data_IF_694197910942
#
_entry.id   IF_694197910942
#
_cell.length_a   1.000
_cell.length_b   1.000
_cell.length_c   1.000
_cell.angle_alpha   90.00
_cell.angle_beta   90.00
_cell.angle_gamma   90.00
#
_symmetry.space_group_name_H-M   'P 1'
#
loop_
_entity.id
_entity.type
_entity.pdbx_description
1 polymer ?
#
# COMPACT_ATOMS: atom_id res chain seq x y z
N UNK A 1 -17.10 4.44 -28.14
CA UNK A 1 -15.24 4.03 -27.46
C UNK A 1 -15.16 2.77 -26.51
N UNK A 2 -14.35 1.81 -27.09
CA UNK A 2 -14.29 0.32 -25.90
C UNK A 2 -12.51 1.16 -25.21
N UNK A 3 -12.51 0.63 -24.17
CA UNK A 3 -11.26 1.15 -22.95
C UNK A 3 -11.32 -0.15 -22.10
N UNK A 4 -10.07 -0.96 -22.19
CA UNK A 4 -10.15 -2.28 -21.70
C UNK A 4 -8.84 -2.00 -20.65
N UNK A 5 -8.80 -2.87 -19.47
CA UNK A 5 -7.85 -2.64 -18.21
C UNK A 5 -7.43 -4.54 -18.65
N UNK A 6 -6.01 -4.37 -18.51
CA UNK A 6 -5.27 -5.34 -18.35
C UNK A 6 -4.04 -6.02 -17.12
N UNK A 7 -4.43 -6.69 -16.29
CA UNK A 7 -3.84 -6.74 -15.09
C UNK A 7 -2.84 -8.37 -15.51
N UNK A 8 -1.94 -8.86 -14.71
CA UNK A 8 -1.52 -9.83 -14.56
C UNK A 8 -2.33 -10.99 -13.58
N UNK A 9 -3.35 -10.27 -12.59
CA UNK A 9 -4.07 -11.33 -11.78
C UNK A 9 -5.28 -10.47 -11.52
N UNK A 10 -6.17 -11.06 -11.78
CA UNK A 10 -7.90 -10.84 -11.26
C UNK A 10 -7.88 -11.36 -9.40
N UNK A 11 -7.67 -10.69 -8.56
CA UNK A 11 -7.70 -11.03 -7.13
C UNK A 11 -8.29 -9.96 -6.30
N UNK A 12 -9.38 -10.41 -5.28
CA UNK A 12 -10.10 -9.86 -4.48
C UNK A 12 -9.58 -9.06 -3.21
N UNK A 13 -9.39 -8.11 -2.97
CA UNK A 13 -8.91 -7.26 -1.92
C UNK A 13 -7.71 -6.86 -1.92
N UNK A 14 -7.03 -7.10 -3.35
CA UNK A 14 -5.81 -6.44 -3.74
C UNK A 14 -6.01 -4.98 -4.17
N UNK A 15 -5.17 -3.92 -3.50
CA UNK A 15 -5.69 -2.59 -3.68
C UNK A 15 -5.76 -2.39 -5.39
N UNK A 16 -4.68 -3.12 -6.42
CA UNK A 16 -4.67 -2.92 -7.46
C UNK A 16 -5.83 -3.72 -8.01
N UNK A 17 -6.58 -4.58 -7.85
CA UNK A 17 -7.62 -5.18 -8.17
C UNK A 17 -9.39 -4.40 -8.24
N UNK A 18 -9.27 -3.44 -6.78
CA UNK A 18 -9.73 -2.82 -6.57
C UNK A 18 -10.19 -1.86 -7.19
N UNK A 19 -8.62 -1.16 -7.80
CA UNK A 19 -8.58 0.46 -8.37
C UNK A 19 -9.49 -0.28 -9.67
N UNK A 20 -8.49 -1.32 -10.28
CA UNK A 20 -9.33 -1.38 -11.92
C UNK A 20 -11.16 -1.66 -11.89
N UNK A 21 -11.69 -2.16 -10.66
CA UNK A 21 -13.10 -2.21 -10.89
C UNK A 21 -13.52 -0.77 -10.54
N UNK A 22 -12.88 0.36 -9.51
CA UNK A 22 -13.31 1.40 -9.69
C UNK A 22 -13.13 2.69 -10.85
N UNK A 23 -11.93 2.12 -12.01
CA UNK A 23 -11.67 2.78 -12.82
C UNK A 23 -12.95 2.49 -14.11
N UNK A 24 -12.89 0.90 -14.21
CA UNK A 24 -14.25 0.49 -14.88
C UNK A 24 -15.46 1.00 -14.81
N UNK A 25 -15.99 0.98 -13.05
CA UNK A 25 -16.94 1.91 -13.33
C UNK A 25 -17.21 3.15 -13.43
N UNK A 26 -15.96 4.09 -13.67
CA UNK A 26 -15.92 5.61 -13.29
C UNK A 26 -16.26 5.51 -15.33
N UNK A 27 -15.38 4.82 -16.13
CA UNK A 27 -15.53 4.63 -17.70
C UNK A 27 -16.70 4.29 -17.64
N UNK A 28 -17.18 3.68 -17.37
CA UNK A 28 -18.68 2.98 -17.98
C UNK A 28 -20.14 4.05 -17.40
N UNK A 29 -19.74 4.90 -16.65
CA UNK A 29 -20.37 6.20 -15.88
C UNK A 29 -20.58 6.87 -17.21
N UNK A 30 -18.83 7.24 -17.49
CA UNK A 30 -18.97 8.44 -18.95
C UNK A 30 -19.38 7.52 -20.12
N UNK A 31 -20.01 6.74 -20.22
CA UNK A 31 -20.40 6.07 -21.74
C UNK A 31 -19.29 4.97 -22.35
N UNK A 32 -18.26 4.62 -22.03
CA UNK A 32 -17.10 3.96 -22.54
C UNK A 32 -17.87 2.34 -21.99
N UNK A 33 -17.57 1.77 -22.82
CA UNK A 33 -17.50 -0.22 -22.90
C UNK A 33 -15.98 0.08 -22.15
N UNK A 34 -16.02 -1.32 -21.17
CA UNK A 34 -15.17 -1.31 -20.48
C UNK A 34 -14.88 -2.59 -19.62
N UNK A 35 -14.14 -2.95 -19.74
CA UNK A 35 -14.07 -4.76 -19.56
C UNK A 35 -12.36 -5.10 -18.62
N UNK A 36 -12.52 -5.76 -17.68
CA UNK A 36 -11.10 -6.02 -16.99
C UNK A 36 -10.54 -7.63 -17.23
N UNK A 37 -9.30 -7.38 -17.98
CA UNK A 37 -8.91 -9.07 -18.69
C UNK A 37 -7.59 -9.09 -17.63
N UNK A 38 -7.71 -10.16 -16.89
CA UNK A 38 -6.80 -11.13 -16.65
C UNK A 38 -5.87 -12.20 -17.24
N UNK A 39 -4.85 -12.35 -16.82
CA UNK A 39 -3.80 -13.39 -17.07
C UNK A 39 -4.23 -15.02 -16.45
N UNK A 40 -4.46 -14.45 -14.63
CA UNK A 40 -5.20 -15.12 -13.86
C UNK A 40 -6.44 -14.52 -13.39
N UNK A 41 -7.09 -15.36 -12.41
CA UNK A 41 -8.57 -14.64 -12.03
C UNK A 41 -8.99 -15.94 -11.60
N UNK A 42 -8.83 -15.99 -10.19
CA UNK A 42 -9.45 -15.94 -8.91
C UNK A 42 -11.19 -16.30 -8.76
N UNK A 43 -11.81 -17.72 -8.54
CA UNK A 43 -12.69 -18.43 -8.20
C UNK A 43 -13.95 -16.68 -8.08
N UNK A 44 -13.65 -16.24 -6.57
CA UNK A 44 -14.17 -15.59 -5.89
C UNK A 44 -14.95 -13.84 -7.10
N UNK A 45 -14.00 -13.93 -8.15
CA UNK A 45 -13.72 -12.59 -8.86
C UNK A 45 -14.40 -12.71 -10.34
N UNK A 46 -14.75 -14.13 -11.09
CA UNK A 46 -14.94 -14.42 -12.08
C UNK A 46 -16.05 -13.49 -13.10
N UNK A 47 -16.79 -13.38 -11.74
CA UNK A 47 -17.43 -12.41 -12.74
C UNK A 47 -17.44 -10.59 -12.66
N UNK A 48 -16.47 -10.58 -12.34
CA UNK A 48 -15.69 -9.24 -12.34
C UNK A 48 -14.65 -9.39 -13.20
N UNK A 49 -13.53 -10.21 -13.54
CA UNK A 49 -12.76 -10.19 -14.71
C UNK A 49 -12.87 -11.24 -15.54
N UNK A 50 -12.27 -11.37 -16.52
CA UNK A 50 -12.23 -12.10 -17.71
C UNK A 50 -10.92 -12.56 -18.19
N UNK A 51 -11.03 -13.89 -18.53
CA UNK A 51 -9.53 -14.38 -18.59
C UNK A 51 -9.15 -13.43 -20.03
N UNK A 52 -7.50 -13.69 -20.03
CA UNK A 52 -6.77 -12.53 -20.87
C UNK A 52 -7.24 -13.08 -22.45
N UNK A 53 -7.42 -14.03 -23.01
CA UNK A 53 -7.32 -15.16 -23.87
C UNK A 53 -8.57 -14.98 -24.76
N UNK A 54 -9.81 -14.64 -24.14
CA UNK A 54 -10.97 -14.22 -24.42
C UNK A 54 -11.55 -12.63 -24.29
N UNK A 55 -10.16 -12.08 -24.53
CA UNK A 55 -10.30 -10.71 -25.00
C UNK A 55 -10.92 -10.40 -26.50
N UNK A 56 -11.55 -9.14 -26.54
CA UNK A 56 -11.59 -8.94 -27.91
C UNK A 56 -10.42 -9.04 -29.12
N UNK A 57 -10.43 -8.93 -30.13
CA UNK A 57 -9.56 -8.74 -31.44
C UNK A 57 -8.76 -7.37 -31.24
N UNK A 58 -8.00 -7.16 -31.74
CA UNK A 58 -7.41 -5.53 -31.12
C UNK A 58 -8.30 -4.50 -32.13
N UNK A 59 -9.17 -5.52 -33.10
CA UNK A 59 -9.72 -4.00 -34.00
C UNK A 59 -11.06 -3.57 -33.56
N UNK A 60 -11.21 -4.29 -31.92
CA UNK A 60 -12.38 -3.78 -31.27
C UNK A 60 -12.34 -3.36 -30.09
N UNK A 61 -11.16 -2.84 -29.89
CA UNK A 61 -10.63 -2.06 -28.70
C UNK A 61 -9.88 -0.56 -28.95
N UNK A 62 -10.15 0.50 -28.63
CA UNK A 62 -9.80 1.52 -28.72
C UNK A 62 -8.37 1.67 -27.90
N UNK A 63 -8.11 1.92 -26.51
CA UNK A 63 -7.50 2.11 -25.35
C UNK A 63 -7.05 0.62 -25.03
N UNK A 64 -6.06 0.08 -24.46
CA UNK A 64 -5.85 -0.85 -23.98
C UNK A 64 -4.80 -0.06 -22.38
N UNK A 65 -4.71 -0.61 -21.30
CA UNK A 65 -4.38 0.29 -20.45
C UNK A 65 -4.15 -0.86 -19.20
N UNK A 66 -2.70 -1.44 -19.20
CA UNK A 66 -2.00 -2.19 -18.60
C UNK A 66 -1.94 -2.03 -16.99
N UNK A 67 -2.08 -2.32 -15.58
CA UNK A 67 -1.79 -2.31 -14.57
C UNK A 67 -0.54 -2.70 -14.30
N UNK A 68 0.53 -2.06 -14.00
CA UNK A 68 2.06 -2.63 -14.21
C UNK A 68 2.93 -2.31 -12.69
N UNK A 69 3.11 -3.55 -12.25
CA UNK A 69 3.37 -3.52 -11.46
C UNK A 69 4.49 -4.78 -10.91
N UNK A 70 4.42 -6.16 -11.64
CA UNK A 70 5.16 -6.67 -12.02
C UNK A 70 5.76 -7.24 -13.54
N UNK A 71 6.19 -7.62 -13.59
CA UNK A 71 7.18 -8.41 -15.14
C UNK A 71 5.49 -9.52 -15.39
N UNK A 72 5.18 -9.26 -16.92
CA UNK A 72 4.13 -10.79 -17.14
C UNK A 72 4.24 -10.25 -18.90
N UNK A 73 3.87 -11.58 -19.66
CA UNK A 73 3.21 -11.47 -20.77
C UNK A 73 2.68 -10.38 -21.76
N UNK A 74 1.93 -9.60 -20.32
CA UNK A 74 0.82 -8.32 -20.63
C UNK A 74 1.59 -7.30 -21.74
N UNK A 75 2.92 -7.02 -20.96
CA UNK A 75 4.32 -6.06 -21.59
C UNK A 75 4.33 -6.00 -23.21
N UNK A 76 4.35 -7.76 -23.51
CA UNK A 76 4.49 -7.23 -25.24
C UNK A 76 3.10 -7.64 -25.85
N UNK A 77 2.38 -7.84 -25.27
CA UNK A 77 0.71 -7.51 -25.59
C UNK A 77 0.23 -6.12 -26.07
N UNK A 78 0.83 -5.62 -24.96
CA UNK A 78 0.45 -3.95 -25.27
C UNK A 78 1.77 -3.22 -26.19
N UNK A 79 2.96 -3.78 -26.04
CA UNK A 79 3.88 -3.15 -26.97
C UNK A 79 3.52 -3.39 -28.42
N UNK A 80 2.50 -4.53 -28.85
CA UNK A 80 1.86 -4.72 -30.48
C UNK A 80 0.78 -4.18 -30.38
N UNK A 81 -0.23 -3.47 -29.29
CA UNK A 81 -1.44 -3.28 -29.47
C UNK A 81 -1.51 -2.11 -29.91
N UNK A 82 -2.30 -2.51 -31.53
CA UNK A 82 -2.62 -0.92 -32.57
C UNK A 82 -2.99 -0.03 -32.29
N UNK A 83 -3.89 -0.11 -30.86
CA UNK A 83 -4.87 0.80 -30.17
C UNK A 83 -3.73 1.67 -29.44
N UNK A 84 -4.70 2.91 -28.70
CA UNK A 84 -3.64 4.02 -27.58
C UNK A 84 -3.26 2.88 -26.23
N UNK A 85 -2.03 2.82 -25.89
CA UNK A 85 -1.42 2.25 -25.16
C UNK A 85 -1.57 3.01 -23.76
N UNK A 86 -2.25 2.92 -22.74
CA UNK A 86 -2.20 3.39 -20.96
C UNK A 86 -1.28 2.51 -20.22
N UNK A 87 -0.56 2.90 -19.57
CA UNK A 87 -0.19 2.30 -18.27
C UNK A 87 -0.68 3.17 -17.11
N UNK A 88 -0.58 2.23 -16.18
CA UNK A 88 -1.35 3.02 -14.35
C UNK A 88 0.22 2.38 -14.30
N UNK A 89 1.47 2.72 -13.46
CA UNK A 89 2.00 2.06 -12.64
C UNK A 89 2.56 2.34 -11.30
N UNK A 90 1.87 0.92 -10.80
CA UNK A 90 2.16 0.70 -9.13
C UNK A 90 2.95 0.56 -8.39
N UNK A 91 4.06 1.51 -8.99
CA UNK A 91 5.57 1.02 -8.24
C UNK A 91 6.46 -0.20 -8.48
N UNK A 92 7.69 -0.17 -8.23
CA UNK A 92 7.65 -1.68 -8.30
C UNK A 92 9.15 -1.58 -7.18
N UNK A 93 9.03 -2.19 -5.69
CA UNK A 93 10.49 -1.87 -4.50
C UNK A 93 11.12 -2.16 -5.31
N UNK A 94 12.52 -1.62 -4.96
CA UNK A 94 13.55 -1.85 -5.27
C UNK A 94 14.18 -3.72 -4.94
N UNK A 95 14.62 -4.16 -5.65
CA UNK A 95 15.81 -5.16 -5.93
C UNK A 95 16.75 -5.46 -4.34
N UNK A 96 17.27 -4.02 -4.05
CA UNK A 96 18.08 -3.70 -2.72
C UNK A 96 17.65 -4.64 -1.76
N UNK A 97 15.83 -4.35 -1.62
CA UNK A 97 15.48 -4.84 -0.32
C UNK A 97 15.31 -6.09 -0.29
N UNK A 98 15.23 -6.81 -1.47
CA UNK A 98 14.94 -8.33 -1.47
C UNK A 98 16.45 -9.28 -1.26
N UNK A 99 17.64 -8.06 -1.62
CA UNK A 99 18.98 -9.08 -1.48
C UNK A 99 19.54 -9.77 -0.29
N UNK A 100 19.71 -11.30 -0.26
CA UNK A 100 19.79 -12.04 0.43
C UNK A 100 19.00 -13.13 1.71
N UNK A 101 17.59 -12.16 1.13
CA UNK A 101 16.21 -12.91 1.18
C UNK A 101 15.52 -13.51 0.43
N UNK A 102 15.36 -13.23 -0.61
CA UNK A 102 14.84 -14.05 -1.64
C UNK A 102 15.18 -13.57 -2.87
N UNK A 103 16.35 -14.30 -3.82
CA UNK A 103 16.51 -14.03 -4.70
C UNK A 103 15.99 -14.20 -5.96
N UNK A 104 14.47 -15.03 -5.92
CA UNK A 104 13.65 -14.41 -7.20
C UNK A 104 12.64 -13.64 -7.09
N UNK A 105 12.19 -12.52 -5.60
CA UNK A 105 12.10 -11.24 -5.79
C UNK A 105 12.89 -10.36 -6.56
N UNK A 106 14.43 -10.37 -6.02
CA UNK A 106 15.47 -9.64 -6.33
C UNK A 106 14.96 -9.83 -8.27
N UNK A 107 15.13 -11.29 -8.68
CA UNK A 107 15.17 -10.92 -10.11
C UNK A 107 13.70 -10.43 -10.71
N UNK A 108 12.34 -10.52 -10.08
CA UNK A 108 11.18 -9.94 -10.13
C UNK A 108 11.28 -8.89 -10.78
N UNK A 109 11.77 -7.67 -9.40
CA UNK A 109 12.45 -6.49 -9.17
C UNK A 109 13.12 -6.23 -10.28
N UNK A 110 14.46 -6.67 -10.44
CA UNK A 110 15.44 -6.44 -11.91
C UNK A 110 14.73 -6.47 -12.76
N UNK A 111 13.85 -7.46 -13.42
CA UNK A 111 13.13 -7.80 -14.60
C UNK A 111 11.76 -6.85 -14.82
N UNK A 112 11.34 -6.48 -13.74
CA UNK A 112 9.81 -5.36 -13.93
C UNK A 112 10.94 -4.32 -14.26
N UNK A 113 11.86 -3.56 -13.76
CA UNK A 113 12.46 -2.38 -13.83
C UNK A 113 12.95 -2.42 -15.26
N UNK A 114 13.12 -3.26 -16.06
CA UNK A 114 13.93 -3.59 -17.37
C UNK A 114 12.16 -3.66 -18.51
N UNK A 115 11.31 -4.55 -17.98
CA UNK A 115 9.75 -4.03 -18.73
C UNK A 115 9.25 -2.91 -18.94
N UNK A 116 9.38 -2.26 -17.55
CA UNK A 116 8.86 -0.96 -17.53
C UNK A 116 9.19 0.21 -18.79
N UNK A 117 10.76 -0.05 -18.62
CA UNK A 117 11.98 0.91 -19.77
C UNK A 117 11.39 0.50 -20.78
N UNK A 118 10.86 -1.08 -21.19
CA UNK A 118 11.07 -1.19 -22.75
C UNK A 118 9.37 -0.56 -23.09
N UNK A 119 9.08 0.02 -22.17
CA UNK A 119 7.38 0.67 -22.52
C UNK A 119 7.86 1.93 -23.12
N UNK A 120 8.48 2.50 -22.77
CA UNK A 120 8.69 4.24 -22.34
C UNK A 120 8.29 4.57 -24.05
N UNK A 121 8.66 4.24 -24.88
CA UNK A 121 8.56 4.22 -26.67
C UNK A 121 7.24 4.17 -27.27
N UNK A 122 6.77 3.27 -26.46
CA UNK A 122 5.42 2.51 -27.05
C UNK A 122 4.27 3.02 -26.25
N UNK A 123 4.07 4.17 -25.31
CA UNK A 123 3.46 4.17 -24.28
C UNK A 123 2.67 5.46 -24.52
N UNK A 124 1.23 5.66 -24.96
CA UNK A 124 1.06 7.15 -25.74
C UNK A 124 0.80 8.22 -24.30
N UNK A 125 0.36 7.38 -22.72
CA UNK A 125 0.03 7.43 -21.37
C UNK A 125 0.57 6.95 -20.45
N UNK A 126 1.57 7.42 -19.64
CA UNK A 126 1.68 6.83 -18.57
C UNK A 126 1.29 7.51 -17.01
N UNK A 127 0.13 6.75 -16.03
CA UNK A 127 -0.02 7.43 -15.22
C UNK A 127 0.65 6.40 -13.66
N UNK A 128 0.71 7.55 -12.86
CA UNK A 128 1.61 6.82 -11.65
C UNK A 128 0.93 7.13 -10.37
N UNK A 129 -0.11 6.07 -9.11
CA UNK A 129 -0.38 6.50 -8.16
C UNK A 129 0.03 7.67 -7.64
N UNK A 130 1.11 8.16 -7.73
CA UNK A 130 1.81 9.86 -7.11
C UNK A 130 2.42 10.34 -7.94
N UNK A 131 3.02 11.99 -7.30
CA UNK A 131 3.97 12.51 -8.14
C UNK A 131 5.38 11.52 -8.09
N UNK A 132 5.88 10.60 -6.85
CA UNK A 132 6.94 10.24 -7.05
C UNK A 132 6.52 9.20 -8.04
N UNK A 133 6.00 8.23 -8.12
CA UNK A 133 5.45 7.47 -9.47
C UNK A 133 6.27 8.07 -10.58
N UNK A 134 5.35 8.88 -10.84
CA UNK A 134 5.59 9.94 -11.94
C UNK A 134 6.66 10.03 -11.95
N UNK A 135 7.71 10.79 -11.63
CA UNK A 135 9.24 11.26 -11.44
C UNK A 135 10.21 9.72 -11.68
N UNK A 136 9.47 8.70 -11.60
CA UNK A 136 10.26 6.99 -11.82
C UNK A 136 10.13 6.97 -13.33
N UNK A 137 8.96 7.61 -13.59
CA UNK A 137 8.76 6.80 -15.32
C UNK A 137 9.06 8.06 -16.04
N UNK A 138 9.26 9.19 -16.09
CA UNK A 138 9.96 10.27 -16.75
C UNK A 138 11.55 10.02 -16.35
N UNK A 139 12.07 9.81 -15.20
CA UNK A 139 13.54 8.50 -15.37
C UNK A 139 13.62 7.92 -16.20
N UNK A 140 12.68 7.12 -16.22
CA UNK A 140 12.51 6.05 -17.48
C UNK A 140 12.39 6.43 -18.91
N UNK A 141 12.15 7.11 -18.81
CA UNK A 141 11.98 8.00 -20.00
C UNK A 141 10.58 8.14 -20.96
N UNK A 142 9.42 7.82 -19.99
CA UNK A 142 8.10 8.19 -20.52
C UNK A 142 7.63 9.30 -20.88
N UNK A 143 7.22 10.05 -21.91
CA UNK A 143 7.16 11.37 -22.80
C UNK A 143 5.77 11.77 -21.87
N UNK A 144 4.95 11.37 -21.99
CA UNK A 144 3.56 11.79 -20.99
C UNK A 144 2.94 11.16 -20.09
N UNK A 145 3.75 11.77 -18.73
CA UNK A 145 2.89 11.33 -17.26
C UNK A 145 2.22 11.71 -16.67
N UNK A 146 0.96 10.79 -15.54
CA UNK A 146 0.41 12.05 -14.89
C UNK A 146 -0.14 11.40 -13.58
N UNK A 147 -0.29 11.71 -12.60
CA UNK A 147 -0.90 11.55 -11.21
C UNK A 147 -2.38 10.80 -11.62
N UNK A 148 -2.97 9.76 -11.56
CA UNK A 148 -4.22 8.94 -10.78
C UNK A 148 -3.81 8.27 -9.57
N UNK A 149 -4.43 8.87 -8.07
CA UNK A 149 -4.09 8.29 -7.31
C UNK A 149 -4.92 6.94 -7.29
N UNK A 150 -4.47 6.16 -6.36
CA UNK A 150 -5.11 4.74 -6.15
C UNK A 150 -7.09 5.02 -5.82
N UNK A 151 -7.65 5.03 -6.48
CA UNK A 151 -9.19 4.85 -6.04
C UNK A 151 -9.76 3.39 -4.40
N UNK A 152 -10.25 4.76 -3.90
CA UNK A 152 -10.60 4.00 -2.86
C UNK A 152 -12.57 4.04 -2.80
N UNK A 153 -12.76 2.67 -1.87
CA UNK A 153 -14.39 3.13 -1.69
C UNK A 153 -14.56 3.20 -0.67
N UNK A 154 -14.94 4.76 0.06
CA UNK A 154 -14.94 4.91 0.61
C UNK A 154 -16.24 4.65 1.38
N UNK A 155 -17.33 4.46 0.92
CA UNK A 155 -18.52 4.22 1.39
C UNK A 155 -17.99 2.51 2.62
N UNK A 156 -17.02 1.34 2.70
CA UNK A 156 -16.42 0.30 2.85
C UNK A 156 -16.37 0.67 4.06
N UNK A 157 -15.80 1.84 4.63
CA UNK A 157 -14.70 1.89 5.63
C UNK A 157 -16.20 2.26 6.62
N UNK A 158 -17.26 2.64 6.50
CA UNK A 158 -18.84 2.89 7.06
C UNK A 158 -19.08 1.47 7.75
N UNK A 159 -18.69 0.32 7.27
CA UNK A 159 -18.88 -0.98 7.66
C UNK A 159 -18.31 -1.33 9.35
N UNK A 160 -19.60 -2.02 9.71
CA UNK A 160 -19.12 -2.38 11.62
C UNK A 160 -17.74 -2.83 12.13
N UNK A 161 -17.20 -2.10 12.49
CA UNK A 161 -16.09 -3.78 13.30
C UNK A 161 -16.26 -4.64 14.09
N UNK A 162 -15.36 -5.58 14.08
CA UNK A 162 -15.47 -6.41 14.90
C UNK A 162 -15.09 -5.60 16.51
N UNK A 163 -16.69 -6.00 17.06
CA UNK A 163 -16.56 -5.54 18.58
C UNK A 163 -15.87 -6.04 19.42
N UNK A 164 -15.99 -7.35 19.38
CA UNK A 164 -15.05 -8.40 20.04
C UNK A 164 -13.24 -8.00 20.16
N UNK A 165 -13.19 -8.02 19.27
CA UNK A 165 -11.20 -7.22 18.86
C UNK A 165 -11.11 -6.22 19.27
N UNK A 166 -12.10 -4.82 19.21
CA UNK A 166 -12.16 -4.09 19.93
C UNK A 166 -11.92 -3.92 21.58
N UNK A 167 -12.98 -4.69 21.60
CA UNK A 167 -12.89 -4.89 23.60
C UNK A 167 -11.96 -5.17 23.76
N UNK A 168 -10.97 -6.15 23.43
CA UNK A 168 -9.67 -6.76 23.67
C UNK A 168 -8.47 -5.73 23.26
N UNK A 169 -8.24 -4.60 22.16
CA UNK A 169 -7.21 -3.55 21.99
C UNK A 169 -7.70 -2.49 23.09
N UNK A 170 -8.96 -2.52 23.69
CA UNK A 170 -9.36 -1.50 24.68
C UNK A 170 -8.53 -1.75 26.12
N UNK A 171 -7.83 -2.90 26.35
CA UNK A 171 -7.19 -2.84 27.73
C UNK A 171 -5.59 -2.39 27.63
N UNK A 172 -5.70 -1.49 26.81
CA UNK A 172 -4.25 -0.81 26.56
C UNK A 172 -4.40 0.62 26.48
N UNK A 173 -3.50 1.16 27.12
CA UNK A 173 -3.27 2.98 27.28
C UNK A 173 -3.32 3.26 25.48
N UNK A 174 -2.43 2.60 25.19
CA UNK A 174 -1.55 2.95 23.66
C UNK A 174 -1.52 2.14 22.61
N UNK A 175 -1.93 2.45 21.25
CA UNK A 175 -2.24 1.29 20.56
C UNK A 175 -1.53 1.93 19.12
N UNK A 176 -0.14 1.64 18.96
CA UNK A 176 0.27 1.70 17.80
C UNK A 176 -0.06 0.78 16.23
N UNK A 177 -0.59 1.17 15.39
CA UNK A 177 -1.07 0.38 14.03
C UNK A 177 0.11 0.50 13.10
N UNK A 178 0.51 0.04 12.75
CA UNK A 178 0.71 -0.78 10.83
C UNK A 178 0.07 -1.67 10.30
N UNK A 179 -0.06 -0.97 8.87
CA UNK A 179 -0.95 -1.84 8.01
C UNK A 179 -0.08 -2.04 7.19
N UNK A 180 0.10 -3.17 6.27
CA UNK A 180 1.22 -3.17 5.19
C UNK A 180 1.55 -4.90 5.16
N UNK A 181 1.99 -5.25 3.72
CA UNK A 181 2.73 -6.26 3.31
C UNK A 181 3.76 -6.44 4.35
N UNK A 182 4.31 -7.66 4.96
CA UNK A 182 5.41 -7.79 5.93
C UNK A 182 6.41 -7.72 4.95
N UNK A 183 7.27 -6.94 3.95
CA UNK A 183 8.67 -6.11 3.22
C UNK A 183 9.07 -5.50 3.77
N UNK A 184 10.62 -6.09 3.27
CA UNK A 184 12.24 -5.13 4.21
C UNK A 184 11.90 -3.78 4.26
N UNK A 185 11.11 -3.02 2.87
CA UNK A 185 11.41 -1.66 2.76
C UNK A 185 10.53 -0.99 3.66
N UNK A 186 9.50 -1.96 4.30
CA UNK A 186 8.84 -1.47 5.55
C UNK A 186 9.38 -1.19 7.14
N UNK A 187 10.71 -1.83 6.80
CA UNK A 187 11.45 -1.15 8.24
C UNK A 187 10.92 -1.60 9.40
N UNK A 188 10.66 -2.87 9.73
CA UNK A 188 9.68 -3.76 10.58
C UNK A 188 10.60 -3.59 11.88
N UNK A 189 12.09 -3.64 11.20
CA UNK A 189 13.18 -3.69 12.95
C UNK A 189 12.69 -2.30 13.40
N UNK A 190 12.66 -1.06 12.63
CA UNK A 190 12.88 0.27 13.42
C UNK A 190 11.03 0.20 14.32
N UNK A 191 10.23 -0.26 13.81
CA UNK A 191 8.88 -0.20 14.45
C UNK A 191 9.44 -0.92 16.15
N UNK A 192 10.37 -2.04 15.86
CA UNK A 192 11.00 -3.07 17.19
C UNK A 192 11.49 -2.25 18.01
N UNK A 193 12.47 -0.92 17.34
CA UNK A 193 13.14 -0.42 17.74
C UNK A 193 12.20 0.44 18.72
N UNK A 194 11.18 1.70 18.17
CA UNK A 194 10.21 2.46 19.01
C UNK A 194 9.88 1.48 19.68
N UNK A 195 9.43 0.74 19.57
CA UNK A 195 8.61 -0.31 21.00
C UNK A 195 9.10 -0.36 22.07
N UNK A 196 10.58 -0.50 22.01
CA UNK A 196 11.91 -1.07 22.42
C UNK A 196 12.12 0.24 23.27
N UNK A 197 12.31 1.08 22.70
CA UNK A 197 12.57 2.96 23.57
C UNK A 197 10.68 3.33 24.09
N UNK A 198 9.91 3.27 23.75
CA UNK A 198 8.65 3.16 23.96
C UNK A 198 8.48 2.81 25.95
N UNK A 199 8.60 1.32 25.91
CA UNK A 199 8.78 0.67 27.00
C UNK A 199 9.85 1.00 27.66
N UNK A 200 10.80 1.37 27.38
CA UNK A 200 12.14 1.64 28.29
C UNK A 200 11.87 3.49 28.72
N UNK A 201 11.07 4.25 27.97
CA UNK A 201 11.56 5.30 28.89
C UNK A 201 10.32 6.23 28.64
N UNK A 202 9.13 5.84 28.00
CA UNK A 202 7.58 6.18 28.45
C UNK A 202 6.33 5.13 29.07
N UNK A 203 6.23 4.04 28.29
CA UNK A 203 5.59 3.36 29.24
C UNK A 203 5.43 2.26 29.32
N UNK A 204 5.59 0.72 29.86
CA UNK A 204 4.93 -0.69 29.82
C UNK A 204 3.77 -0.52 29.36
N UNK A 205 2.55 0.19 28.89
CA UNK A 205 0.72 -0.15 29.17
C UNK A 205 0.89 0.48 27.29
N UNK A 206 1.49 -0.17 26.60
CA UNK A 206 1.04 -0.33 25.05
C UNK A 206 1.43 -1.41 23.83
N UNK A 207 0.44 -0.92 22.67
CA UNK A 207 1.00 -2.29 21.82
C UNK A 207 1.30 -1.85 20.60
N UNK A 208 1.97 -2.32 20.00
CA UNK A 208 2.41 -2.37 18.19
C UNK A 208 1.37 -3.69 17.78
N UNK A 209 0.88 -3.57 16.71
CA UNK A 209 -0.04 -4.10 16.02
C UNK A 209 0.49 -4.01 14.36
N UNK A 210 0.74 -4.98 14.40
CA UNK A 210 1.34 -5.32 12.85
C UNK A 210 0.16 -5.98 12.07
N UNK A 211 -0.47 -5.59 10.73
CA UNK A 211 -1.27 -5.87 9.77
C UNK A 211 -1.00 -6.45 9.13
N UNK A 212 -0.69 -7.63 8.55
CA UNK A 212 -0.40 -7.63 7.21
C UNK A 212 0.24 -9.49 6.55
N UNK A 213 0.10 -9.85 5.21
CA UNK A 213 0.63 -11.04 5.18
C UNK A 213 2.41 -10.57 4.81
N UNK A 214 2.89 -12.00 5.52
CA UNK A 214 4.38 -12.25 5.06
C UNK A 214 4.87 -12.96 3.78
N UNK A 215 4.03 -13.68 3.45
CA UNK A 215 4.01 -14.51 2.13
C UNK A 215 4.96 -15.17 2.03
N UNK A 216 6.02 -14.74 0.99
CA UNK A 216 7.20 -15.33 0.80
C UNK A 216 8.63 -14.61 1.87
N UNK A 217 7.87 -13.60 2.96
CA UNK A 217 8.61 -13.05 3.56
C UNK A 217 8.26 -13.49 5.15
N UNK A 218 8.23 -14.75 5.38
CA UNK A 218 8.09 -15.61 6.63
C UNK A 218 9.28 -15.42 7.15
N UNK A 219 10.47 -15.87 6.17
CA UNK A 219 11.70 -15.36 7.45
C UNK A 219 12.04 -14.27 7.19
N UNK A 220 12.24 -13.75 7.19
CA UNK A 220 12.28 -11.81 7.70
C UNK A 220 11.15 -11.75 8.56
N UNK A 221 9.83 -12.05 8.36
CA UNK A 221 9.18 -12.01 9.56
C UNK A 221 9.46 -12.73 11.14
N UNK A 222 9.92 -13.91 10.99
CA UNK A 222 10.53 -14.37 12.31
C UNK A 222 11.70 -13.53 12.38
N UNK A 223 12.87 -13.21 11.74
CA UNK A 223 13.73 -12.41 12.16
C UNK A 223 13.64 -11.45 12.80
N UNK A 224 12.35 -10.91 12.11
CA UNK A 224 11.85 -9.54 12.89
C UNK A 224 11.46 -9.89 14.52
N UNK A 225 10.63 -10.98 14.82
CA UNK A 225 9.94 -11.28 15.85
C UNK A 225 10.70 -11.98 16.93
N UNK A 226 12.05 -12.08 16.30
CA UNK A 226 13.80 -12.82 17.83
C UNK A 226 13.62 -11.64 17.85
N UNK A 227 14.24 -10.75 16.88
CA UNK A 227 14.69 -9.74 17.29
C UNK A 227 14.06 -8.91 18.38
N UNK A 228 12.71 -8.54 18.30
CA UNK A 228 11.53 -8.38 19.34
C UNK A 228 11.18 -9.09 20.63
N UNK A 229 11.94 -10.31 20.34
CA UNK A 229 12.08 -11.21 21.76
C UNK A 229 13.54 -10.88 22.31
N UNK A 230 14.70 -10.64 21.93
CA UNK A 230 15.87 -10.69 22.33
C UNK A 230 15.64 -8.36 23.17
N UNK A 231 15.40 -8.12 22.63
CA UNK A 231 14.40 -6.70 23.22
C UNK A 231 13.67 -6.58 23.99
N UNK A 232 13.36 -7.84 25.01
CA UNK A 232 12.41 -8.46 25.58
C UNK A 232 11.28 -7.47 25.54
N UNK A 233 10.62 -7.57 24.00
CA UNK A 233 9.41 -7.43 23.96
C UNK A 233 8.23 -8.17 24.10
N UNK A 234 7.19 -8.73 24.87
CA UNK A 234 6.24 -9.49 24.86
C UNK A 234 5.45 -10.03 23.48
N UNK A 235 5.08 -10.75 23.10
CA UNK A 235 3.95 -11.00 22.33
C UNK A 235 2.61 -10.00 22.31
N UNK A 236 2.73 -10.00 23.55
CA UNK A 236 1.54 -8.66 23.70
C UNK A 236 1.72 -7.54 23.53
N UNK A 237 3.03 -6.80 23.60
CA UNK A 237 2.99 -5.64 23.29
C UNK A 237 4.01 -4.90 21.55
N UNK A 238 4.52 -6.56 20.85
CA UNK A 238 4.32 -6.65 19.30
C UNK A 238 4.12 -7.78 19.09
N UNK A 239 3.16 -7.23 18.25
CA UNK A 239 1.93 -8.66 17.63
C UNK A 239 1.89 -8.09 15.76
N UNK A 240 2.51 -9.71 15.08
CA UNK A 240 1.88 -10.00 13.75
C UNK A 240 0.76 -10.52 13.97
N UNK A 241 -0.29 -9.92 13.19
CA UNK A 241 -1.63 -10.24 13.68
C UNK A 241 -1.51 -11.54 11.94
N UNK A 242 -0.90 -11.19 10.91
CA UNK A 242 -0.89 -11.84 9.69
C UNK A 242 -2.03 -11.10 9.14
N UNK A 243 -2.91 -11.51 8.12
CA UNK A 243 -4.08 -11.15 6.96
C UNK A 243 -5.32 -11.11 8.10
N UNK A 244 -6.47 -10.07 8.22
CA UNK A 244 -7.31 -10.37 8.86
C UNK A 244 -8.56 -9.77 8.11
N UNK A 245 -9.60 -10.57 8.35
CA UNK A 245 -10.98 -10.10 7.74
C UNK A 245 -11.02 -8.56 7.65
N UNK A 246 -12.05 -8.15 7.07
CA UNK A 246 -11.74 -6.74 6.92
C UNK A 246 -12.76 -5.75 8.11
N UNK A 247 -13.76 -6.73 9.05
CA UNK A 247 -13.90 -6.19 10.27
C UNK A 247 -12.49 -5.89 11.48
N UNK A 248 -12.02 -6.97 10.98
CA UNK A 248 -11.32 -6.87 12.47
C UNK A 248 -10.16 -5.72 12.10
N UNK A 249 -9.67 -5.83 10.45
CA UNK A 249 -8.68 -4.31 10.07
C UNK A 249 -9.56 -3.55 10.73
N UNK A 250 -10.85 -2.88 10.58
CA UNK A 250 -11.63 -1.69 10.90
C UNK A 250 -11.62 -1.49 12.42
N UNK A 251 -11.78 -2.92 13.01
CA UNK A 251 -11.40 -2.66 14.42
C UNK A 251 -9.92 -2.51 14.92
N UNK A 252 -8.70 -2.52 14.22
CA UNK A 252 -7.72 -2.21 14.46
C UNK A 252 -7.49 -0.78 14.40
N UNK A 253 -7.77 0.15 13.16
CA UNK A 253 -7.62 1.24 13.09
C UNK A 253 -8.69 2.07 13.82
N UNK A 254 -9.61 1.79 13.94
CA UNK A 254 -10.57 2.13 14.92
C UNK A 254 -9.93 2.27 16.92
N UNK A 255 -9.40 1.29 16.79
CA UNK A 255 -8.59 1.00 18.74
C UNK A 255 -7.21 1.86 18.37
N UNK A 256 -6.98 2.18 17.20
CA UNK A 256 -5.86 2.56 16.90
C UNK A 256 -5.55 4.29 17.60
N UNK A 257 -4.20 4.30 18.14
CA UNK A 257 -4.07 6.15 18.90
C UNK A 257 -3.18 6.24 18.08
N UNK A 258 -2.18 5.96 17.47
CA UNK A 258 -1.40 6.46 16.15
C UNK A 258 -0.76 5.19 15.30
N UNK A 259 -1.40 5.75 13.93
CA UNK A 259 -0.34 4.79 12.71
C UNK A 259 0.85 5.47 12.76
N UNK A 260 1.85 4.28 12.59
CA UNK A 260 3.20 4.52 12.35
C UNK A 260 3.42 3.77 11.19
N UNK A 261 4.12 4.58 10.12
CA UNK A 261 5.07 3.73 9.30
C UNK A 261 6.54 4.47 9.23
N UNK A 262 7.23 3.50 9.33
CA UNK A 262 8.99 3.45 9.03
C UNK A 262 9.52 3.45 7.60
N UNK A 263 8.24 2.92 6.74
CA UNK A 263 8.87 2.88 5.19
C UNK A 263 9.67 3.42 5.04
N UNK A 264 10.89 2.95 3.95
CA UNK A 264 11.66 3.66 3.06
C UNK A 264 11.16 3.60 1.87
N UNK A 265 10.42 3.21 1.71
CA UNK A 265 9.59 3.00 0.46
C UNK A 265 8.50 2.79 0.26
N UNK A 266 7.65 3.61 -0.58
CA UNK A 266 6.09 3.46 -0.88
C UNK A 266 5.74 3.58 -2.39
N UNK A 267 4.96 3.56 -3.24
CA UNK A 267 4.48 4.06 -4.15
C UNK A 267 3.37 4.82 -4.15
N UNK A 268 2.37 4.42 -3.02
CA UNK A 268 0.85 5.44 -2.79
C UNK A 268 1.10 5.20 -1.47
N UNK A 269 0.82 4.11 -0.56
CA UNK A 269 0.90 4.09 0.57
C UNK A 269 -0.59 3.94 1.11
N UNK A 270 -2.13 2.90 0.55
CA UNK A 270 -3.02 3.09 0.72
C UNK A 270 -3.54 3.33 2.35
N UNK A 271 -2.83 3.12 3.10
CA UNK A 271 -2.63 2.61 4.73
C UNK A 271 -2.92 4.09 5.44
N UNK A 272 -2.40 5.20 4.95
CA UNK A 272 -2.20 6.35 5.44
C UNK A 272 -3.02 7.42 4.77
N UNK A 273 -4.21 7.03 3.87
CA UNK A 273 -5.10 7.44 3.46
C UNK A 273 -6.04 6.67 4.21
N UNK A 274 -6.43 5.61 4.47
CA UNK A 274 -7.22 4.81 5.65
C UNK A 274 -7.42 5.46 6.78
N UNK A 275 -5.94 5.83 7.21
CA UNK A 275 -5.47 6.16 9.00
C UNK A 275 -6.16 7.83 8.77
N UNK A 276 -6.18 8.27 7.52
CA UNK A 276 -7.21 10.10 7.86
C UNK A 276 -8.16 9.78 7.53
N UNK A 277 -8.52 8.91 6.73
CA UNK A 277 -10.71 8.71 6.97
C UNK A 277 -11.32 7.91 8.18
N UNK A 278 -10.37 7.31 8.73
CA UNK A 278 -10.49 6.74 9.91
C UNK A 278 -9.89 7.52 11.13
N UNK A 279 -9.89 8.28 11.12
CA UNK A 279 -9.56 9.72 12.63
C UNK A 279 -8.11 8.97 13.19
N UNK A 280 -7.39 8.56 12.36
CA UNK A 280 -6.38 8.09 13.10
C UNK A 280 -5.01 8.82 12.53
N UNK A 281 -4.69 9.61 13.94
CA UNK A 281 -3.29 10.25 13.75
C UNK A 281 -1.87 9.48 13.19
N UNK A 282 -1.62 9.99 12.01
CA UNK A 282 -0.65 9.78 11.61
C UNK A 282 0.69 10.20 11.98
N UNK A 283 1.80 9.04 11.87
CA UNK A 283 3.59 9.33 12.02
C UNK A 283 4.36 8.40 10.97
N UNK A 284 4.92 9.11 9.98
CA UNK A 284 5.39 8.65 9.05
C UNK A 284 6.46 8.81 8.42
N UNK A 285 7.40 8.21 7.87
CA UNK A 285 9.02 8.61 7.93
C UNK A 285 8.71 9.16 6.42
N UNK A 286 9.26 9.74 6.08
CA UNK A 286 9.42 11.06 5.11
C UNK A 286 10.34 10.07 3.56
N UNK A 287 9.39 9.36 3.26
CA UNK A 287 10.26 8.92 1.96
C UNK A 287 9.35 8.59 1.15
N UNK A 288 10.05 8.39 -0.12
CA UNK A 288 9.23 7.68 -1.71
C UNK A 288 8.05 8.72 -1.57
N UNK A 289 7.26 8.17 -1.85
CA UNK A 289 5.53 9.02 -2.06
C UNK A 289 5.06 9.31 -0.36
N UNK A 290 5.48 8.83 0.24
CA UNK A 290 5.00 9.51 1.76
C UNK A 290 4.39 10.90 2.09
N UNK A 291 5.55 11.90 1.47
CA UNK A 291 5.34 13.10 1.35
C UNK A 291 4.05 13.47 0.35
N UNK A 292 4.06 12.58 -0.89
CA UNK A 292 3.22 13.34 -1.79
C UNK A 292 1.51 12.80 -1.51
N UNK A 293 1.67 11.86 -0.74
CA UNK A 293 0.00 10.92 0.08
C UNK A 293 -0.58 11.88 1.20
N UNK A 294 0.59 12.28 1.94
CA UNK A 294 0.20 13.33 3.38
C UNK A 294 0.23 14.51 3.17
N UNK A 295 0.56 15.35 1.69
CA UNK A 295 1.07 16.11 1.81
C UNK A 295 1.65 17.24 3.23
N UNK A 296 0.52 18.48 3.57
CA UNK A 296 1.23 18.81 4.65
C UNK A 296 0.44 18.47 6.10
N UNK A 297 -0.01 17.13 5.68
CA UNK A 297 -0.86 16.52 7.13
C UNK A 297 -0.17 15.15 8.02
N UNK A 298 -0.81 14.89 8.93
CA UNK A 298 0.21 13.87 9.60
C UNK A 298 1.49 14.44 10.48
N UNK A 299 2.05 13.60 11.16
CA UNK A 299 3.41 14.06 11.54
C UNK A 299 4.53 13.36 10.78
N UNK A 300 5.35 14.12 9.97
CA UNK A 300 6.28 13.83 9.06
C UNK A 300 8.13 13.87 9.82
N UNK A 301 8.50 12.77 9.54
CA UNK A 301 9.90 12.88 10.04
C UNK A 301 11.01 12.62 8.85
N UNK A 302 12.00 13.33 8.94
CA UNK A 302 13.43 12.98 7.93
C UNK A 302 14.40 12.09 8.71
N UNK A 303 14.18 12.16 10.08
CA UNK A 303 15.41 10.88 10.95
C UNK A 303 14.70 9.91 11.50
N UNK A 304 15.38 8.60 12.03
CA UNK A 304 14.78 8.02 13.21
C UNK A 304 15.20 8.59 13.97
N UNK A 305 15.28 9.30 14.66
CA UNK A 305 15.57 9.34 16.17
C UNK A 305 14.35 9.19 17.23
N UNK A 306 14.77 7.40 17.88
CA UNK A 306 13.35 6.91 18.21
C UNK A 306 13.30 7.64 19.54
N UNK A 307 14.11 8.43 20.26
CA UNK A 307 13.86 8.93 21.60
C UNK A 307 12.84 10.33 21.27
N UNK A 308 13.39 11.13 20.40
CA UNK A 308 11.82 12.00 19.84
C UNK A 308 10.80 11.43 18.93
N UNK A 309 10.65 10.25 18.55
CA UNK A 309 9.49 9.23 17.88
C UNK A 309 8.81 9.22 19.21
N UNK A 310 9.02 8.16 20.35
CA UNK A 310 8.51 7.55 21.48
C UNK A 310 7.76 8.66 22.01
N UNK A 311 8.76 9.86 22.29
CA UNK A 311 7.77 11.07 23.26
C UNK A 311 6.70 11.55 22.00
N UNK A 312 6.76 11.73 20.99
CA UNK A 312 5.51 12.24 19.80
C UNK A 312 4.50 11.40 19.86
N UNK A 313 4.93 9.99 19.56
CA UNK A 313 3.69 9.32 19.79
C UNK A 313 2.67 8.88 20.88
N UNK A 314 3.34 9.69 21.85
CA UNK A 314 2.86 9.24 23.38
C UNK A 314 2.21 10.22 23.87
N UNK A 315 2.75 11.41 23.06
CA UNK A 315 1.62 12.68 22.67
C UNK A 315 0.55 12.34 22.45
N UNK A 316 1.14 11.87 20.86
CA UNK A 316 -0.06 11.80 19.90
C UNK A 316 -1.63 10.97 20.40
N UNK A 317 -1.00 9.55 21.33
CA UNK A 317 -1.65 9.04 22.15
C UNK A 317 -2.17 9.77 23.51
N UNK A 318 -2.26 10.81 24.06
CA UNK A 318 -2.19 10.85 25.36
C UNK A 318 -2.93 12.81 25.07
N UNK A 319 -2.23 13.44 24.77
CA UNK A 319 -2.74 14.76 24.16
C UNK A 319 -3.55 15.45 23.33
N UNK A 320 -5.11 15.69 23.32
CA UNK A 320 -6.23 15.41 22.87
C UNK A 320 -6.06 17.09 21.92
N UNK A 321 -5.20 18.00 22.79
CA UNK A 321 -5.41 19.07 21.65
C UNK A 321 -4.45 18.99 20.34
N UNK A 322 -3.11 18.26 20.73
CA UNK A 322 -2.14 17.71 19.52
C UNK A 322 -2.85 16.78 18.82
N UNK A 323 -3.87 16.29 19.24
CA UNK A 323 -3.87 14.59 18.47
C UNK A 323 -5.14 15.41 17.85
N UNK A 324 -5.85 16.27 17.91
CA UNK A 324 -7.08 16.89 17.55
C UNK A 324 -6.68 17.62 16.11
N UNK A 325 -5.52 18.67 16.46
CA UNK A 325 -4.82 19.43 15.67
C UNK A 325 -3.97 18.53 14.04
N UNK A 326 -3.63 17.45 14.72
CA UNK A 326 -2.97 16.76 13.70
C UNK A 326 -3.96 16.54 12.68
N UNK A 327 -5.01 15.44 13.30
CA UNK A 327 -6.24 15.35 12.62
C UNK A 327 -6.81 16.10 12.09
N UNK A 328 -7.22 17.64 12.56
CA UNK A 328 -7.83 18.61 11.85
C UNK A 328 -6.82 18.55 10.05
N UNK A 329 -5.56 18.87 10.35
CA UNK A 329 -4.38 18.75 9.33
C UNK A 329 -5.34 17.35 8.10
N UNK A 330 -4.70 16.31 8.46
CA UNK A 330 -5.36 14.97 7.93
C UNK A 330 -6.89 15.02 6.93
N UNK A 331 -7.91 15.55 8.04
CA UNK A 331 -9.42 16.10 7.15
C UNK A 331 -9.39 16.71 5.91
N UNK A 332 -8.28 17.61 6.40
CA UNK A 332 -8.46 18.58 4.75
C UNK A 332 -7.58 18.06 4.03
N UNK A 333 -6.95 17.34 4.39
CA UNK A 333 -6.06 16.27 2.97
C UNK A 333 -6.89 15.75 1.71
#
# INVERSE_FOLDING_TARGET
MRVDQWLPRGHFGDAIGDEALHIRAALRAAGFVSDLFALEVDDEVRGEFLLFESRPGADGVDIAILHFALPSPLTDALRSFPGKRVIIYHNITPASYFVGLDDELVRIAVKAREELRSLADSTDLALGDSEYNCRELEEVGFRRTGVLPILLDFGRYDSPPNRVLMEMLSRRRANFLFVGRVFPNKRFEDLVRMAFFYKKYVSEDFRFVVVGRAGRMARYQRSVQALAHEWGLLPSEFTFTGHLAWDDLLACYRMADVFVSMSEHEGFAVPLVESMLLDVPIMAYQAAAVPDTLGDSGVQFGRKKYEDLVEMGHLLATDESLREGVLSGQRRR
#
